data_IF_421243448497
#
_entry.id   IF_421243448497
#
_cell.length_a   1.000
_cell.length_b   1.000
_cell.length_c   1.000
_cell.angle_alpha   90.00
_cell.angle_beta   90.00
_cell.angle_gamma   90.00
#
_symmetry.space_group_name_H-M   'P 1'
#
loop_
_entity.id
_entity.type
_entity.pdbx_description
1 polymer ?
#
# COMPACT_ATOMS: atom_id res chain seq x y z
N UNK A 1 21.48 2.78 -12.67
CA UNK A 1 20.86 3.73 -11.09
C UNK A 1 20.67 2.44 -9.59
N UNK A 2 20.98 2.70 -8.63
CA UNK A 2 20.06 1.73 -8.01
C UNK A 2 18.87 2.41 -7.49
N UNK A 3 17.82 1.61 -7.37
CA UNK A 3 16.59 1.69 -7.31
C UNK A 3 16.46 2.47 -6.04
N UNK A 4 15.26 3.18 -5.83
CA UNK A 4 15.07 3.41 -4.67
C UNK A 4 14.31 2.99 -3.63
N UNK A 5 13.95 1.82 -4.21
CA UNK A 5 12.28 1.52 -3.08
C UNK A 5 11.37 1.89 -3.80
N UNK A 6 10.49 1.34 -3.40
CA UNK A 6 8.69 1.35 -4.16
C UNK A 6 7.96 2.57 -3.43
N UNK A 7 8.38 2.17 -2.26
CA UNK A 7 7.40 3.17 -0.73
C UNK A 7 8.20 4.67 -1.36
N UNK A 8 9.11 4.80 -1.90
CA UNK A 8 9.59 6.42 -2.37
C UNK A 8 9.14 6.85 -3.55
N UNK A 9 8.80 5.83 -4.68
CA UNK A 9 8.09 6.16 -5.85
C UNK A 9 7.21 6.95 -5.81
N UNK A 10 7.00 7.98 -6.84
CA UNK A 10 5.80 8.78 -7.02
C UNK A 10 4.35 7.13 -7.68
N UNK A 11 3.72 6.76 -7.39
CA UNK A 11 2.36 6.05 -8.13
C UNK A 11 2.55 6.65 -9.49
N UNK A 12 2.77 6.13 -10.80
CA UNK A 12 2.68 6.04 -11.86
C UNK A 12 1.18 6.68 -12.79
N UNK A 13 1.60 7.72 -13.59
CA UNK A 13 -0.54 7.87 -14.06
C UNK A 13 -0.86 7.08 -14.18
N UNK A 14 -2.43 6.79 -13.88
CA UNK A 14 -3.45 5.69 -13.86
C UNK A 14 -3.39 5.11 -15.58
N UNK A 15 -3.62 4.33 -15.75
CA UNK A 15 -4.00 4.36 -17.59
C UNK A 15 -5.07 2.95 -17.37
N UNK A 16 -6.18 3.21 -18.05
CA UNK A 16 -7.28 1.74 -18.04
C UNK A 16 -6.24 0.81 -18.40
N UNK A 17 -6.66 -0.53 -17.82
CA UNK A 17 -6.33 -1.64 -18.00
C UNK A 17 -7.00 -2.06 -19.28
N UNK A 18 -6.33 -2.86 -20.04
CA UNK A 18 -6.66 -3.73 -20.87
C UNK A 18 -7.75 -4.70 -20.73
N UNK A 19 -8.63 -4.33 -21.20
CA UNK A 19 -10.38 -5.30 -20.74
C UNK A 19 -9.74 -6.28 -21.17
N UNK A 20 -9.76 -7.71 -20.53
CA UNK A 20 -9.46 -8.94 -20.62
C UNK A 20 -10.68 -9.29 -21.44
N UNK A 21 -11.63 -9.57 -22.51
CA UNK A 21 -13.21 -10.45 -22.16
C UNK A 21 -13.01 -11.36 -21.79
N UNK A 22 -12.24 -12.40 -21.68
CA UNK A 22 -12.33 -13.77 -20.99
C UNK A 22 -12.02 -14.06 -19.77
N UNK A 23 -12.32 -13.37 -18.90
CA UNK A 23 -11.68 -13.10 -17.20
C UNK A 23 -13.31 -13.79 -16.77
N UNK A 24 -13.41 -14.88 -16.65
CA UNK A 24 -14.63 -15.16 -15.95
C UNK A 24 -14.52 -15.05 -14.45
N UNK A 25 -13.25 -14.97 -14.23
CA UNK A 25 -13.18 -14.84 -12.48
C UNK A 25 -13.06 -13.57 -11.86
N UNK A 26 -13.31 -12.61 -12.57
CA UNK A 26 -13.28 -11.09 -12.51
C UNK A 26 -12.14 -10.56 -11.85
N UNK A 27 -10.83 -11.23 -12.06
CA UNK A 27 -9.35 -11.06 -11.44
C UNK A 27 -8.49 -11.87 -12.13
N UNK A 28 -7.01 -11.11 -12.65
CA UNK A 28 -6.16 -12.29 -13.24
C UNK A 28 -4.89 -11.54 -12.08
N UNK A 29 -4.22 -12.95 -11.91
CA UNK A 29 -3.15 -12.80 -10.95
C UNK A 29 -1.78 -13.04 -11.44
N UNK A 30 -0.70 -11.94 -11.81
CA UNK A 30 0.65 -12.39 -12.92
C UNK A 30 1.76 -12.24 -11.68
N UNK A 31 2.49 -13.65 -12.01
CA UNK A 31 3.74 -13.62 -11.41
C UNK A 31 4.83 -12.95 -12.01
N UNK A 32 5.13 -12.31 -11.01
CA UNK A 32 6.84 -11.10 -11.37
C UNK A 32 8.03 -11.84 -10.88
N UNK A 33 8.37 -11.86 -12.17
CA UNK A 33 10.42 -12.22 -11.82
C UNK A 33 10.98 -11.07 -10.96
N UNK A 34 12.25 -11.37 -10.93
CA UNK A 34 12.95 -10.77 -11.02
C UNK A 34 13.73 -9.48 -11.93
N UNK A 35 13.60 -9.79 -13.11
CA UNK A 35 13.41 -8.99 -14.30
C UNK A 35 12.56 -7.47 -14.23
N UNK A 36 11.55 -7.95 -13.72
CA UNK A 36 10.46 -6.63 -13.80
C UNK A 36 10.82 -5.19 -12.83
N UNK A 37 11.11 -4.38 -13.51
CA UNK A 37 11.15 -2.94 -12.34
C UNK A 37 10.23 -2.92 -11.55
N UNK A 38 9.10 -3.68 -10.96
CA UNK A 38 8.24 -3.17 -9.76
C UNK A 38 8.81 -4.59 -8.90
N UNK A 39 9.26 -5.48 -9.03
CA UNK A 39 9.89 -6.37 -8.20
C UNK A 39 10.91 -6.19 -7.81
N UNK A 40 12.33 -5.56 -8.73
CA UNK A 40 13.57 -4.93 -7.94
C UNK A 40 13.07 -4.01 -7.04
N UNK A 41 12.44 -2.76 -7.17
CA UNK A 41 11.84 -1.63 -6.18
C UNK A 41 11.41 -2.37 -5.19
N UNK A 42 10.40 -3.21 -5.25
CA UNK A 42 9.86 -4.30 -3.60
C UNK A 42 10.99 -4.46 -3.40
N UNK A 43 11.93 -5.25 -3.82
CA UNK A 43 12.56 -6.23 -3.18
C UNK A 43 14.25 -5.13 -2.81
N UNK A 44 14.09 -3.97 -2.99
CA UNK A 44 14.73 -3.08 -2.30
C UNK A 44 14.13 -2.69 -1.12
N UNK A 45 13.00 -2.84 -1.27
CA UNK A 45 11.88 -2.14 0.69
C UNK A 45 12.44 -3.64 1.12
N UNK A 46 12.04 -4.40 1.04
CA UNK A 46 12.09 -5.66 1.84
C UNK A 46 13.66 -6.20 2.35
N UNK A 47 14.51 -6.50 1.33
CA UNK A 47 15.78 -6.11 1.68
C UNK A 47 16.47 -5.23 2.59
N UNK A 48 16.10 -3.62 2.58
CA UNK A 48 16.28 -3.09 3.70
C UNK A 48 15.51 -3.16 4.88
N UNK A 49 14.44 -3.59 4.90
CA UNK A 49 13.86 -4.43 5.96
C UNK A 49 14.66 -5.59 6.37
N UNK A 50 15.18 -5.90 5.99
CA UNK A 50 15.91 -7.45 6.74
C UNK A 50 15.54 -8.64 6.03
N UNK A 51 14.47 -8.78 5.00
CA UNK A 51 13.59 -9.50 4.45
C UNK A 51 13.46 -9.94 3.26
N UNK A 52 13.44 -11.27 2.84
CA UNK A 52 13.06 -11.54 1.58
C UNK A 52 11.71 -11.63 0.49
N UNK A 53 12.14 -11.09 -0.54
CA UNK A 53 10.42 -11.66 -1.11
C UNK A 53 10.70 -12.98 -1.76
N UNK A 54 9.76 -13.97 -1.73
CA UNK A 54 9.64 -15.49 -1.91
C UNK A 54 9.13 -15.03 -3.06
N UNK A 55 7.55 -14.49 -3.71
CA UNK A 55 6.70 -14.37 -4.61
C UNK A 55 6.26 -13.42 -4.43
N UNK A 56 5.73 -12.75 -6.02
CA UNK A 56 5.58 -11.36 -5.79
C UNK A 56 4.22 -11.49 -7.09
N UNK A 57 3.34 -11.15 -6.56
CA UNK A 57 2.06 -11.34 -7.96
C UNK A 57 1.24 -10.05 -8.00
N UNK A 58 1.02 -9.62 -9.02
CA UNK A 58 0.21 -8.57 -9.63
C UNK A 58 -0.82 -8.76 -9.37
N UNK A 59 -2.06 -7.87 -8.91
CA UNK A 59 -3.63 -8.04 -9.02
C UNK A 59 -4.02 -7.52 -10.33
N UNK A 60 -4.45 -7.64 -11.11
CA UNK A 60 -5.66 -6.97 -12.15
C UNK A 60 -7.40 -7.25 -12.14
N UNK A 61 -7.77 -6.23 -11.57
CA UNK A 61 -9.40 -6.62 -11.03
C UNK A 61 -9.37 -4.81 -11.87
N UNK A 62 -10.87 -4.88 -12.46
CA UNK A 62 -11.31 -4.12 -13.43
C UNK A 62 -12.15 -3.37 -12.61
N UNK A 63 -12.92 -4.18 -11.15
CA UNK A 63 -13.67 -3.56 -10.77
C UNK A 63 -13.15 -2.73 -9.85
N UNK A 64 -12.47 -3.17 -9.11
CA UNK A 64 -11.43 -2.67 -8.44
C UNK A 64 -10.90 -1.49 -8.80
N UNK A 65 -10.38 -1.71 -9.91
CA UNK A 65 -9.37 -0.50 -10.68
C UNK A 65 -10.65 0.56 -11.03
N UNK A 66 -11.58 0.50 -11.00
CA UNK A 66 -12.55 1.53 -11.48
C UNK A 66 -13.03 2.29 -10.61
N UNK A 67 -13.53 1.17 -9.16
CA UNK A 67 -14.07 2.03 -8.04
C UNK A 67 -12.62 2.85 -7.56
N UNK A 68 -11.65 2.76 -7.17
CA UNK A 68 -10.37 3.33 -7.18
C UNK A 68 -10.41 4.52 -8.20
N UNK A 69 -10.57 4.22 -9.42
CA UNK A 69 -10.25 5.27 -10.63
C UNK A 69 -11.38 6.49 -10.66
N UNK A 70 -12.76 5.97 -10.51
CA UNK A 70 -13.73 6.79 -9.55
C UNK A 70 -13.77 7.78 -8.51
N UNK A 71 -13.07 7.33 -7.53
CA UNK A 71 -12.94 7.94 -6.31
C UNK A 71 -11.86 9.21 -6.26
N UNK A 72 -11.05 8.35 -6.98
CA UNK A 72 -9.58 9.46 -7.33
C UNK A 72 -10.16 10.84 -7.91
N UNK A 73 -10.83 10.66 -9.07
CA UNK A 73 -11.23 11.80 -10.23
C UNK A 73 -12.02 12.32 -9.37
N UNK A 74 -13.49 11.94 -8.37
CA UNK A 74 -14.55 12.60 -7.64
C UNK A 74 -13.63 13.39 -6.63
N UNK A 75 -12.12 13.33 -6.17
CA UNK A 75 -11.74 13.68 -4.97
C UNK A 75 -11.41 15.01 -5.74
N UNK A 76 -10.63 15.05 -6.73
CA UNK A 76 -9.51 16.13 -7.47
C UNK A 76 -10.60 16.82 -8.02
N UNK A 77 -12.06 16.00 -8.74
CA UNK A 77 -13.17 17.63 -9.20
C UNK A 77 -13.50 18.51 -8.08
N UNK A 78 -13.56 17.45 -6.96
CA UNK A 78 -14.48 18.37 -5.81
C UNK A 78 -13.34 19.21 -4.83
N UNK A 79 -12.05 18.54 -4.92
CA UNK A 79 -11.27 19.64 -4.37
C UNK A 79 -10.62 20.84 -5.04
N UNK A 80 -10.24 20.24 -6.40
CA UNK A 80 -9.92 21.56 -7.11
C UNK A 80 -10.73 23.00 -7.47
N UNK A 81 -11.78 22.82 -6.82
CA UNK A 81 -13.04 23.83 -7.39
C UNK A 81 -12.77 24.49 -6.14
N UNK A 82 -12.20 23.88 -4.87
CA UNK A 82 -11.53 24.66 -3.56
C UNK A 82 -10.56 25.45 -3.26
N UNK A 83 -9.52 24.46 -4.10
CA UNK A 83 -7.93 24.71 -3.63
C UNK A 83 -7.44 24.34 -5.05
N UNK A 84 -7.26 24.62 -6.15
CA UNK A 84 -6.64 24.52 -7.36
C UNK A 84 -4.91 24.07 -7.45
N UNK A 85 -4.25 24.30 -5.77
CA UNK A 85 -3.24 23.28 -5.90
C UNK A 85 -3.49 22.31 -4.97
N UNK A 86 -4.44 21.74 -4.91
CA UNK A 86 -4.22 20.27 -4.38
C UNK A 86 -3.90 19.08 -4.88
N UNK A 87 -3.48 18.57 -3.99
CA UNK A 87 -3.06 16.94 -4.87
C UNK A 87 -3.35 16.09 -4.00
N UNK A 88 -3.50 14.92 -4.63
CA UNK A 88 -4.30 13.44 -4.21
C UNK A 88 -2.88 12.92 -3.05
N UNK A 89 -1.83 13.21 -2.96
CA UNK A 89 -0.69 13.02 -2.13
C UNK A 89 -0.74 10.96 -2.10
N UNK A 90 -1.10 10.69 -3.59
CA UNK A 90 -0.95 9.35 -3.65
C UNK A 90 0.56 8.77 -3.63
N UNK A 91 0.36 7.56 -3.03
CA UNK A 91 1.58 6.95 -2.05
C UNK A 91 1.63 5.47 -2.44
N UNK A 92 2.55 4.61 -2.50
CA UNK A 92 2.58 3.00 -2.51
C UNK A 92 2.84 2.86 -1.04
N UNK A 93 2.11 2.29 -0.46
CA UNK A 93 2.12 1.61 0.96
C UNK A 93 2.18 0.09 1.05
N UNK A 94 2.50 -0.56 1.90
CA UNK A 94 2.44 -1.76 2.26
C UNK A 94 1.62 -1.82 3.03
N UNK A 95 0.47 -3.04 3.10
CA UNK A 95 -0.69 -3.51 3.94
C UNK A 95 -0.64 -4.94 4.26
N UNK A 96 -0.37 -5.37 5.74
CA UNK A 96 -0.36 -6.66 6.32
C UNK A 96 -1.73 -7.21 6.68
N UNK A 97 -2.12 -8.15 6.27
CA UNK A 97 -3.52 -8.80 6.53
C UNK A 97 -3.28 -10.00 6.85
N UNK A 98 -4.45 -10.52 7.95
CA UNK A 98 -5.04 -12.28 8.15
C UNK A 98 -5.92 -12.23 6.99
N UNK A 99 -6.48 -11.58 6.52
CA UNK A 99 -7.74 -11.94 5.44
C UNK A 99 -7.27 -12.92 4.33
N UNK A 100 -7.72 -13.72 3.68
CA UNK A 100 -7.93 -14.44 2.53
C UNK A 100 -7.31 -13.64 1.41
N UNK A 101 -6.24 -14.40 0.84
CA UNK A 101 -5.94 -13.72 -0.77
C UNK A 101 -7.06 -13.18 -1.35
N UNK A 102 -7.85 -14.34 -1.74
CA UNK A 102 -8.90 -14.65 -2.10
C UNK A 102 -9.82 -13.62 -2.25
N UNK A 103 -10.81 -13.28 -0.85
CA UNK A 103 -11.45 -12.05 -0.19
C UNK A 103 -10.98 -11.06 -0.94
N UNK A 104 -9.32 -10.90 -0.40
CA UNK A 104 -8.45 -9.48 -0.96
C UNK A 104 -8.92 -9.21 -2.85
N UNK A 105 -8.28 -10.32 -3.49
CA UNK A 105 -8.66 -10.05 -4.65
C UNK A 105 -9.89 -9.55 -5.69
N UNK A 106 -10.99 -10.79 -4.62
CA UNK A 106 -12.63 -10.10 -5.26
C UNK A 106 -12.82 -9.11 -4.86
N UNK A 107 -13.01 -8.80 -3.69
CA UNK A 107 -13.88 -7.00 -2.74
C UNK A 107 -12.74 -6.25 -2.67
N UNK A 108 -11.55 -6.38 -2.62
CA UNK A 108 -10.56 -5.30 -1.87
C UNK A 108 -10.47 -5.39 -0.82
N UNK A 109 -9.86 -3.98 -0.01
CA UNK A 109 -10.19 -3.72 0.98
C UNK A 109 -11.08 -2.93 1.54
N UNK A 110 -11.77 -3.58 2.99
CA UNK A 110 -12.77 -3.24 3.66
C UNK A 110 -12.74 -2.97 4.87
N UNK A 111 -12.55 -1.50 5.01
CA UNK A 111 -12.68 -0.69 6.81
C UNK A 111 -13.80 -1.65 7.42
N UNK A 112 -14.91 -1.92 7.28
CA UNK A 112 -15.96 -2.72 8.01
C UNK A 112 -15.14 -4.05 8.92
N UNK A 113 -14.01 -4.59 7.97
CA UNK A 113 -13.00 -6.02 8.32
C UNK A 113 -12.26 -5.16 9.33
N UNK A 114 -11.73 -3.96 9.45
CA UNK A 114 -10.47 -3.94 10.12
C UNK A 114 -10.93 -3.52 12.03
N UNK A 115 -10.12 -4.29 12.42
CA UNK A 115 -10.42 -4.11 14.02
C UNK A 115 -9.69 -2.57 14.14
N UNK A 116 -9.94 -1.85 15.37
CA UNK A 116 -9.81 -0.47 15.77
C UNK A 116 -8.17 -0.46 16.45
N UNK A 117 -7.58 0.35 16.10
CA UNK A 117 -6.20 0.24 16.03
C UNK A 117 -5.80 1.81 16.73
N UNK A 118 -4.79 2.43 16.84
CA UNK A 118 -4.30 3.73 17.87
C UNK A 118 -4.86 4.51 17.33
N UNK A 119 -5.26 4.75 16.06
CA UNK A 119 -5.76 6.25 15.27
C UNK A 119 -7.37 5.77 15.10
N UNK A 120 -7.69 4.98 15.57
CA UNK A 120 -9.36 4.73 15.05
C UNK A 120 -9.66 3.48 14.37
N UNK A 121 -10.86 3.50 13.50
CA UNK A 121 -11.07 2.02 12.91
C UNK A 121 -10.93 2.61 11.85
N UNK A 122 -10.13 1.61 10.89
CA UNK A 122 -10.06 2.30 9.65
C UNK A 122 -8.65 0.83 8.90
N UNK A 123 -8.14 1.14 7.68
CA UNK A 123 -7.21 0.21 6.83
C UNK A 123 -6.14 1.08 7.64
N UNK A 124 -5.03 0.50 7.83
CA UNK A 124 -3.70 0.28 8.32
C UNK A 124 -3.09 0.50 7.06
N UNK A 125 -1.87 1.40 6.90
CA UNK A 125 -1.01 1.13 5.81
C UNK A 125 0.89 1.57 6.16
N UNK A 126 1.89 0.87 5.64
CA UNK A 126 2.99 1.28 6.35
C UNK A 126 3.93 1.28 5.32
N UNK A 127 5.15 2.60 5.41
CA UNK A 127 6.04 2.28 4.45
C UNK A 127 7.23 1.68 4.58
N UNK A 128 7.37 0.69 5.52
CA UNK A 128 7.88 -0.14 5.74
C UNK A 128 7.82 -1.68 5.81
N UNK A 129 7.69 -2.64 5.19
CA UNK A 129 7.20 -3.91 4.93
C UNK A 129 7.24 -4.80 6.34
N UNK A 130 8.49 -4.34 7.53
CA UNK A 130 8.79 -5.52 8.35
C UNK A 130 7.93 -5.16 9.57
N UNK A 131 7.10 -3.38 9.64
CA UNK A 131 5.80 -2.99 10.47
C UNK A 131 4.48 -4.02 10.26
N UNK A 132 4.53 -4.91 8.53
CA UNK A 132 2.85 -5.48 8.27
C UNK A 132 3.04 -6.74 9.28
N UNK A 133 4.28 -7.66 9.09
CA UNK A 133 4.35 -9.10 9.11
C UNK A 133 3.39 -9.71 10.42
N UNK A 134 3.67 -8.48 11.43
CA UNK A 134 2.55 -8.89 12.56
C UNK A 134 0.99 -9.15 12.48
N UNK A 135 0.52 -8.42 11.23
CA UNK A 135 -0.63 -8.48 11.00
C UNK A 135 -0.68 -9.47 9.32
N UNK A 136 -0.03 -9.77 8.86
CA UNK A 136 0.11 -10.99 7.84
C UNK A 136 0.10 -12.45 8.93
N UNK A 137 0.98 -12.45 9.64
CA UNK A 137 0.67 -13.92 10.01
C UNK A 137 0.06 -14.36 11.59
N UNK A 138 -1.13 -13.65 11.47
CA UNK A 138 -2.55 -13.99 12.49
C UNK A 138 -3.43 -14.69 11.90
N UNK A 139 -2.87 -14.58 10.04
CA UNK A 139 -3.60 -15.49 9.67
C UNK A 139 -2.59 -17.47 10.19
N UNK A 140 -3.98 -18.58 9.82
CA UNK A 140 -3.33 -19.90 10.37
C UNK A 140 -3.02 -20.35 9.48
N UNK A 141 -1.57 -20.35 8.74
CA UNK A 141 -1.04 -21.17 7.55
C UNK A 141 -0.19 -20.67 6.55
N UNK A 142 0.34 -21.37 5.30
CA UNK A 142 0.76 -20.81 4.14
C UNK A 142 0.83 -19.59 3.40
N UNK A 143 -0.33 -19.05 3.94
CA UNK A 143 -0.71 -18.06 3.07
C UNK A 143 -0.71 -16.30 3.79
N UNK A 144 0.25 -16.70 4.17
CA UNK A 144 0.89 -15.15 4.65
C UNK A 144 1.23 -14.06 3.99
N UNK A 145 0.52 -12.86 3.55
CA UNK A 145 1.32 -12.25 2.29
C UNK A 145 0.94 -10.69 3.02
N UNK A 146 1.95 -9.82 2.75
CA UNK A 146 1.92 -8.51 1.82
C UNK A 146 1.20 -7.77 1.12
N UNK A 147 0.07 -6.80 1.19
CA UNK A 147 -0.04 -6.36 0.40
C UNK A 147 0.60 -4.96 -0.22
N UNK A 148 1.44 -4.71 -1.70
CA UNK A 148 1.61 -2.93 -1.81
C UNK A 148 0.37 -2.87 -2.92
N UNK A 149 0.01 -1.21 -1.85
CA UNK A 149 -1.08 -0.77 -2.62
C UNK A 149 -0.78 0.93 -2.54
N UNK A 150 -1.48 1.50 -4.12
CA UNK A 150 -1.50 2.86 -4.28
C UNK A 150 -2.64 3.21 -3.54
N UNK A 151 -2.30 4.42 -2.65
CA UNK A 151 -3.12 4.91 -1.51
C UNK A 151 -3.30 6.46 -1.84
N UNK A 152 -4.64 6.65 -1.91
CA UNK A 152 -4.63 8.50 -1.76
C UNK A 152 -4.63 9.08 -0.10
N UNK A 153 -3.79 9.82 0.07
CA UNK A 153 -3.67 10.45 1.26
C UNK A 153 -4.34 11.52 1.27
N UNK A 154 -4.71 11.95 0.27
CA UNK A 154 -4.91 13.37 0.08
C UNK A 154 -4.47 14.80 1.43
N UNK A 155 -5.22 15.29 1.88
CA UNK A 155 -4.31 15.80 3.58
C UNK A 155 -4.24 14.96 4.14
N UNK A 156 -3.16 14.42 4.60
CA UNK A 156 -2.60 13.78 5.54
C UNK A 156 -2.19 14.78 6.65
N UNK A 157 -2.99 14.46 8.07
CA UNK A 157 -2.43 15.14 9.53
C UNK A 157 -1.77 14.42 10.30
N UNK A 158 -0.27 15.37 10.35
CA UNK A 158 0.74 14.46 11.48
C UNK A 158 0.52 14.40 12.63
N UNK A 159 0.10 12.95 13.11
CA UNK A 159 -0.32 12.40 14.49
C UNK A 159 1.12 12.46 15.01
N UNK A 160 1.33 12.93 15.81
CA UNK A 160 2.96 12.48 17.05
C UNK A 160 1.98 11.86 18.41
N UNK A 161 1.96 10.45 18.16
CA UNK A 161 1.69 10.04 19.47
C UNK A 161 3.15 9.95 20.18
N UNK A 162 3.47 11.11 21.46
CA UNK A 162 4.38 10.57 22.37
C UNK A 162 4.43 9.40 22.85
N UNK A 163 4.77 8.09 22.31
CA UNK A 163 5.34 7.13 23.18
C UNK A 163 6.37 7.26 24.06
N UNK A 164 5.54 7.68 25.53
CA UNK A 164 6.57 7.83 26.50
C UNK A 164 6.11 6.67 27.46
N UNK A 165 5.66 5.87 27.19
CA UNK A 165 5.04 4.76 28.29
C UNK A 165 4.73 3.59 27.47
N UNK A 166 6.02 3.06 26.68
CA UNK A 166 6.65 1.95 26.92
C UNK A 166 7.66 1.36 26.00
N UNK A 167 8.79 1.35 26.90
CA UNK A 167 10.18 1.60 25.67
C UNK A 167 10.42 1.04 24.31
N UNK A 168 10.47 1.60 23.85
CA UNK A 168 10.71 1.01 22.11
C UNK A 168 11.88 2.24 21.47
N UNK A 169 13.16 2.43 21.75
CA UNK A 169 14.22 2.99 20.77
C UNK A 169 15.03 2.62 19.86
N UNK A 170 14.27 2.47 18.53
CA UNK A 170 15.65 2.15 17.37
C UNK A 170 16.37 3.48 17.07
N UNK A 171 17.17 3.82 17.21
CA UNK A 171 18.03 4.90 16.87
C UNK A 171 18.45 5.66 15.96
N UNK A 172 17.47 6.76 15.80
CA UNK A 172 17.59 7.73 14.75
C UNK A 172 16.04 8.98 14.91
N UNK A 173 16.56 9.58 16.09
CA UNK A 173 16.00 10.98 16.15
C UNK A 173 17.05 12.17 15.68
N UNK A 174 16.77 12.89 14.64
CA UNK A 174 17.18 14.24 14.80
C UNK A 174 18.41 14.73 14.28
N UNK A 175 18.68 14.46 12.88
CA UNK A 175 20.03 15.77 12.11
C UNK A 175 18.97 16.82 11.91
N UNK A 176 18.83 18.30 12.80
CA UNK A 176 18.45 19.51 12.72
C UNK A 176 18.65 19.69 10.77
N UNK A 177 18.06 19.93 9.75
CA UNK A 177 18.19 21.06 8.56
C UNK A 177 17.79 22.46 9.65
N UNK A 178 18.53 23.29 10.50
CA UNK A 178 18.24 24.63 10.33
C UNK A 178 20.11 25.66 10.33
N UNK A 179 20.31 25.54 9.34
CA UNK A 179 21.50 26.83 9.05
C UNK A 179 21.39 27.49 7.67
#
# INVERSE_FOLDING_TARGET
MAGLGMTLQTPKVLIEPELDPENENGHILTELDETDERFKEIDIDFKNAGMKVLKLEMLQNNHLWKRYATERNLILEQREKIDSGFKLNERYLYHGTSAKKSYICDEGLDSRMSKEGCFGKGIYFSDFPKKCIKYAKKGKGEDSHILLVRVILGEAKLVQQLLYEVGWFPDAILRNLDS
#
